data_IF_539279658401
#
_entry.id   IF_539279658401
#
_cell.length_a   1.000
_cell.length_b   1.000
_cell.length_c   1.000
_cell.angle_alpha   90.00
_cell.angle_beta   90.00
_cell.angle_gamma   90.00
#
_symmetry.space_group_name_H-M   'P 1'
#
loop_
_entity.id
_entity.type
_entity.pdbx_description
1 polymer ?
#
# COMPACT_ATOMS: atom_id res chain seq x y z
N UNK A 1 7.53 4.84 25.90
CA UNK A 1 5.97 4.67 24.55
C UNK A 1 5.67 3.73 25.05
N UNK A 2 5.56 2.20 24.95
CA UNK A 2 4.81 1.56 23.99
C UNK A 2 4.01 1.09 25.76
N UNK A 3 4.70 0.90 26.72
CA UNK A 3 3.76 0.45 28.08
C UNK A 3 3.13 2.12 28.51
N UNK A 4 3.22 2.72 28.33
CA UNK A 4 2.43 4.12 28.90
C UNK A 4 1.12 3.81 27.75
N UNK A 5 1.36 3.45 26.62
CA UNK A 5 -0.25 3.40 25.49
C UNK A 5 -0.62 2.05 25.85
N UNK A 6 -0.33 1.41 26.34
CA UNK A 6 -0.93 0.31 27.24
C UNK A 6 -1.56 0.39 28.48
N UNK A 7 -1.02 1.10 29.27
CA UNK A 7 -1.02 1.89 30.47
C UNK A 7 -2.59 2.77 30.20
N UNK A 8 -2.47 3.16 29.14
CA UNK A 8 -3.55 4.70 28.72
C UNK A 8 -4.87 3.67 28.16
N UNK A 9 -4.41 2.37 27.84
CA UNK A 9 -5.58 1.40 27.66
C UNK A 9 -6.18 1.86 25.78
N UNK A 10 -5.08 2.07 25.15
CA UNK A 10 -5.03 2.38 23.12
C UNK A 10 -5.23 0.84 22.93
N UNK A 11 -6.62 1.05 22.06
CA UNK A 11 -7.45 -0.38 21.70
C UNK A 11 -6.72 -1.03 20.89
N UNK A 12 -5.91 -0.55 20.15
CA UNK A 12 -4.64 -0.96 18.98
C UNK A 12 -3.17 0.33 18.78
N UNK A 13 -2.30 -0.48 18.71
CA UNK A 13 -0.77 0.63 17.41
C UNK A 13 -0.77 -0.17 16.55
N UNK A 14 -0.54 0.54 15.92
CA UNK A 14 0.18 0.22 14.17
C UNK A 14 1.87 0.44 14.07
N UNK A 15 2.46 -0.67 13.72
CA UNK A 15 3.50 -0.51 13.11
C UNK A 15 3.82 0.03 11.58
N UNK A 16 4.03 1.28 11.03
CA UNK A 16 3.87 1.15 9.56
C UNK A 16 5.24 1.32 9.24
N UNK A 17 5.28 0.71 8.15
CA UNK A 17 6.45 0.66 7.56
C UNK A 17 6.63 0.20 5.93
N UNK A 18 7.41 -0.88 5.18
CA UNK A 18 7.85 -1.20 3.91
C UNK A 18 8.69 0.04 3.53
N UNK A 19 8.22 0.53 2.11
CA UNK A 19 9.20 1.59 1.37
C UNK A 19 8.89 2.80 2.25
N UNK A 20 7.97 3.25 2.77
CA UNK A 20 8.01 4.46 3.58
C UNK A 20 9.42 5.10 3.93
N UNK A 21 9.80 3.97 5.00
CA UNK A 21 10.93 4.34 5.48
C UNK A 21 11.98 4.72 4.41
N UNK A 22 11.76 4.25 3.22
CA UNK A 22 12.78 4.67 2.17
C UNK A 22 12.75 6.19 2.39
N UNK A 23 11.69 7.01 2.13
CA UNK A 23 11.74 8.83 2.01
C UNK A 23 12.47 9.13 3.72
N UNK A 24 12.33 8.19 4.47
CA UNK A 24 12.37 8.76 6.07
C UNK A 24 13.74 8.48 6.03
N UNK A 25 14.37 7.88 5.72
CA UNK A 25 16.11 7.17 5.68
C UNK A 25 16.88 7.10 4.56
N UNK A 26 17.78 7.80 3.89
CA UNK A 26 18.40 7.79 2.53
C UNK A 26 19.44 6.86 2.68
N UNK A 27 19.20 5.91 3.79
CA UNK A 27 20.53 4.98 3.96
C UNK A 27 20.51 3.15 3.46
N UNK A 28 20.33 2.97 2.55
CA UNK A 28 19.82 1.79 1.53
C UNK A 28 20.72 0.74 1.97
N UNK A 29 20.92 -0.62 2.97
CA UNK A 29 21.67 -1.54 2.58
C UNK A 29 20.72 -2.84 2.07
N UNK A 30 22.03 -3.12 0.86
CA UNK A 30 21.30 -4.45 0.18
C UNK A 30 20.43 -5.37 0.24
N UNK A 31 19.62 -5.74 1.06
CA UNK A 31 18.81 -6.70 0.66
C UNK A 31 17.18 -6.60 0.79
N UNK A 32 17.06 -6.62 -0.32
CA UNK A 32 15.44 -7.07 -0.79
C UNK A 32 14.70 -7.97 -0.26
N UNK A 33 15.66 -8.63 0.66
CA UNK A 33 15.01 -10.13 1.22
C UNK A 33 14.52 -9.89 2.61
N UNK A 34 15.14 -8.43 2.70
CA UNK A 34 15.05 -8.36 4.94
C UNK A 34 13.90 -7.15 5.24
N UNK A 35 13.12 -6.70 4.21
CA UNK A 35 12.01 -5.80 4.52
C UNK A 35 11.05 -6.15 5.33
N UNK A 36 10.64 -7.26 4.74
CA UNK A 36 9.26 -7.89 5.42
C UNK A 36 10.31 -8.38 7.47
N UNK A 37 11.02 -8.85 7.03
CA UNK A 37 11.82 -9.21 8.41
C UNK A 37 11.68 -7.95 9.48
N UNK A 38 12.69 -6.50 8.28
CA UNK A 38 12.84 -5.48 9.61
C UNK A 38 11.66 -5.34 10.73
N UNK A 39 10.46 -4.85 10.00
CA UNK A 39 9.14 -4.64 11.17
C UNK A 39 9.07 -5.75 11.84
N UNK A 40 9.34 -7.04 11.34
CA UNK A 40 8.62 -8.06 12.03
C UNK A 40 9.45 -8.33 13.33
N UNK A 41 11.44 -8.34 13.37
CA UNK A 41 11.93 -8.21 14.62
C UNK A 41 11.65 -7.02 15.21
N UNK A 42 11.40 -6.19 15.49
CA UNK A 42 10.88 -5.03 15.52
C UNK A 42 9.86 -5.12 16.44
N UNK A 43 8.64 -5.60 15.82
CA UNK A 43 7.08 -6.07 16.81
C UNK A 43 7.25 -7.27 17.45
N UNK A 44 8.31 -7.88 17.30
CA UNK A 44 8.16 -9.15 18.05
C UNK A 44 8.86 -8.56 19.09
N UNK A 45 9.85 -7.68 19.36
CA UNK A 45 10.42 -7.08 20.54
C UNK A 45 9.23 -6.14 21.38
N UNK A 46 8.35 -5.65 20.69
CA UNK A 46 7.30 -4.67 21.66
C UNK A 46 6.23 -5.39 21.88
N UNK A 47 5.75 -5.86 21.09
CA UNK A 47 4.60 -7.45 21.16
C UNK A 47 4.48 -7.63 22.61
N UNK A 48 5.58 -7.89 23.50
CA UNK A 48 5.26 -8.31 24.32
C UNK A 48 4.87 -7.57 25.54
N UNK A 49 5.38 -6.15 25.50
CA UNK A 49 4.61 -4.92 26.24
C UNK A 49 3.07 -4.83 25.99
N UNK A 50 2.65 -5.15 24.81
CA UNK A 50 0.98 -4.90 24.97
C UNK A 50 -0.13 -6.33 25.40
N UNK A 51 -0.65 -6.29 26.11
CA UNK A 51 -1.24 -7.10 26.69
C UNK A 51 -3.15 -7.06 26.38
N UNK A 52 -3.26 -5.80 26.08
CA UNK A 52 -4.63 -5.80 25.83
C UNK A 52 -4.86 -5.18 24.37
N UNK A 53 -3.70 -4.18 23.89
CA UNK A 53 -3.52 -3.47 22.79
C UNK A 53 -3.56 -4.31 21.43
N UNK A 54 -3.77 -3.97 20.95
CA UNK A 54 -3.92 -4.88 19.76
C UNK A 54 -2.66 -4.21 18.91
N UNK A 55 -1.77 -5.12 18.26
CA UNK A 55 -0.67 -4.69 17.33
C UNK A 55 -0.75 -5.10 15.94
N UNK A 56 -0.80 -3.90 15.17
CA UNK A 56 -0.84 -4.43 13.84
C UNK A 56 0.52 -4.17 12.93
N UNK A 57 0.59 -4.18 11.97
CA UNK A 57 1.61 -4.48 11.43
C UNK A 57 1.27 -3.89 9.89
N UNK A 58 1.77 -2.90 9.35
CA UNK A 58 1.42 -2.22 8.30
C UNK A 58 2.55 -2.49 7.26
N UNK A 59 2.62 -2.45 5.94
CA UNK A 59 3.88 -2.85 5.23
C UNK A 59 4.44 -3.79 4.58
N UNK A 60 4.96 -3.74 3.31
CA UNK A 60 5.54 -5.17 2.39
C UNK A 60 4.30 -6.37 2.36
N UNK A 61 3.99 -6.55 3.19
CA UNK A 61 2.87 -7.23 3.20
C UNK A 61 2.80 -7.58 1.48
N UNK A 62 2.49 -8.55 0.69
CA UNK A 62 1.56 -9.03 0.04
C UNK A 62 1.31 -10.55 -0.32
N UNK A 63 2.45 -11.80 0.24
CA UNK A 63 1.99 -13.15 -0.01
C UNK A 63 1.00 -12.88 1.41
N UNK A 64 0.20 -14.34 1.23
CA UNK A 64 -0.73 -15.07 2.35
C UNK A 64 0.11 -15.48 3.34
N UNK A 65 1.46 -16.25 2.70
CA UNK A 65 2.47 -17.24 3.70
C UNK A 65 3.28 -15.81 4.24
N UNK A 66 3.41 -14.32 4.21
CA UNK A 66 4.06 -13.65 5.32
C UNK A 66 3.06 -13.42 5.96
N UNK A 67 1.71 -13.16 5.28
CA UNK A 67 0.96 -12.27 6.85
C UNK A 67 0.59 -13.26 7.67
N UNK A 68 0.33 -14.77 7.17
CA UNK A 68 -0.04 -15.65 7.93
C UNK A 68 0.72 -16.08 9.28
N UNK A 69 2.28 -16.01 8.63
CA UNK A 69 2.95 -16.43 9.23
C UNK A 69 3.38 -15.41 10.77
N UNK A 70 3.38 -14.13 9.90
CA UNK A 70 3.91 -12.80 11.00
C UNK A 70 2.40 -12.79 12.32
N UNK A 71 0.99 -13.52 11.81
CA UNK A 71 0.44 -13.83 12.84
C UNK A 71 0.10 -14.70 13.89
N UNK A 72 0.57 -16.13 12.86
CA UNK A 72 0.90 -17.36 13.74
C UNK A 72 2.11 -17.35 14.53
N UNK A 73 3.37 -16.66 14.29
CA UNK A 73 4.22 -16.34 15.04
C UNK A 73 4.15 -15.48 16.13
N UNK A 74 2.79 -14.81 16.23
CA UNK A 74 2.48 -13.83 17.38
C UNK A 74 3.45 -12.41 17.43
N UNK A 75 4.02 -12.44 16.19
CA UNK A 75 4.44 -10.84 15.93
C UNK A 75 3.84 -9.99 15.55
N UNK A 76 2.27 -10.33 15.09
CA UNK A 76 1.28 -9.37 15.38
C UNK A 76 -0.07 -9.96 15.18
N UNK A 77 -0.80 -9.39 15.70
CA UNK A 77 -2.37 -9.60 15.58
C UNK A 77 -3.27 -9.24 14.58
N UNK A 78 -2.60 -8.25 13.61
CA UNK A 78 -3.48 -7.79 12.59
C UNK A 78 -2.37 -7.14 11.33
N UNK A 79 -3.18 -7.46 9.89
CA UNK A 79 -2.01 -6.92 9.26
C UNK A 79 -3.17 -6.10 8.23
N UNK A 80 -2.09 -4.68 8.39
CA UNK A 80 -2.35 -3.72 7.41
C UNK A 80 -2.37 -3.69 6.03
N UNK A 81 -2.91 -3.41 4.86
CA UNK A 81 -2.78 -3.47 3.65
C UNK A 81 -3.20 -1.98 3.05
N UNK A 82 -2.04 -1.14 2.48
CA UNK A 82 -2.25 -0.19 1.73
C UNK A 82 -2.04 -0.55 0.17
N UNK A 83 -0.99 -0.06 -0.37
CA UNK A 83 -0.82 -0.78 -2.40
C UNK A 83 -1.74 -1.32 -2.80
N UNK A 84 -1.41 -2.64 -2.15
CA UNK A 84 -2.11 -3.35 -3.05
C UNK A 84 -3.53 -4.25 -2.45
N UNK A 85 -4.46 -3.24 -1.57
CA UNK A 85 -5.74 -2.90 -1.67
C UNK A 85 -5.91 -2.06 -2.89
N UNK A 86 -5.69 -0.94 -3.49
CA UNK A 86 -6.07 -0.33 -4.22
C UNK A 86 -6.19 -0.96 -5.57
N UNK A 87 -5.52 -2.06 -5.88
CA UNK A 87 -5.42 -2.43 -7.12
C UNK A 87 -6.96 -3.56 -6.86
N UNK A 88 -6.66 -4.42 -5.59
CA UNK A 88 -7.54 -5.73 -5.61
C UNK A 88 -8.05 -5.57 -4.01
N UNK A 89 -9.56 -4.69 -3.88
CA UNK A 89 -9.64 -3.98 -2.71
C UNK A 89 -10.38 -5.51 -1.97
N UNK A 90 -10.81 -6.45 -2.94
CA UNK A 90 -11.34 -7.47 -2.20
C UNK A 90 -10.15 -8.56 -2.21
N UNK A 91 -9.10 -8.39 -2.19
CA UNK A 91 -8.02 -9.27 -1.48
C UNK A 91 -7.88 -9.99 -0.18
N UNK A 92 -8.36 -9.36 0.87
CA UNK A 92 -8.90 -10.02 2.13
C UNK A 92 -9.77 -10.70 1.77
N UNK A 93 -10.51 -10.91 1.24
CA UNK A 93 -11.99 -11.71 0.83
C UNK A 93 -11.25 -12.93 0.38
N UNK A 94 -10.47 -12.38 -0.68
CA UNK A 94 -9.78 -13.50 -1.71
C UNK A 94 -9.19 -14.78 -1.09
N UNK A 95 -8.11 -14.12 0.34
CA UNK A 95 -7.06 -14.67 0.76
C UNK A 95 -7.96 -15.26 2.25
N UNK A 96 -9.00 -14.68 2.20
CA UNK A 96 -10.02 -15.76 3.55
C UNK A 96 -10.29 -17.03 2.73
N UNK A 97 -10.94 -17.06 1.75
CA UNK A 97 -11.28 -18.11 0.90
C UNK A 97 -10.30 -18.88 -0.08
N UNK A 98 -9.35 -18.43 0.26
CA UNK A 98 -8.39 -18.86 -0.62
C UNK A 98 -7.86 -19.62 -1.70
N UNK A 99 -8.68 -18.11 -2.27
CA UNK A 99 -8.76 -18.44 -3.86
C UNK A 99 -6.76 -17.69 -4.40
N UNK A 100 -6.21 -17.30 -3.58
CA UNK A 100 -4.66 -16.45 -4.27
C UNK A 100 -4.00 -16.42 -3.42
N UNK A 101 -2.60 -16.77 -3.72
CA UNK A 101 -1.79 -16.64 -3.17
C UNK A 101 -0.99 -15.81 -2.36
N UNK A 102 -1.11 -14.56 -3.39
CA UNK A 102 -0.96 -12.91 -2.77
C UNK A 102 -1.35 -12.01 -3.16
N UNK A 103 -1.39 -10.92 -3.21
CA UNK A 103 -1.82 -9.72 -4.05
C UNK A 103 -1.59 -9.88 -5.08
N UNK A 104 -2.02 -9.09 -6.49
CA UNK A 104 -1.47 -8.90 -7.63
C UNK A 104 -0.15 -8.21 -7.57
N UNK A 105 1.08 -8.78 -8.20
CA UNK A 105 2.38 -8.44 -8.86
C UNK A 105 2.13 -7.17 -9.97
N UNK A 106 2.26 -5.98 -9.47
CA UNK A 106 2.42 -5.13 -10.39
C UNK A 106 4.31 -5.25 -10.92
N UNK A 107 3.93 -4.21 -12.51
CA UNK A 107 5.15 -4.41 -13.32
C UNK A 107 6.03 -3.62 -12.89
N UNK A 108 5.05 -2.29 -12.19
CA UNK A 108 6.20 -1.22 -11.50
C UNK A 108 6.94 -1.69 -10.89
N UNK A 109 8.42 -1.21 -10.57
CA UNK A 109 9.19 -0.97 -9.07
C UNK A 109 8.42 -0.91 -8.04
N UNK A 110 8.77 -1.74 -6.97
CA UNK A 110 7.97 -1.72 -5.94
C UNK A 110 8.49 -0.98 -4.72
N UNK A 111 9.79 -0.65 -5.07
CA UNK A 111 11.06 0.19 -4.60
C UNK A 111 11.06 1.34 -4.75
N UNK A 112 9.93 1.94 -5.63
CA UNK A 112 9.98 3.55 -6.20
C UNK A 112 8.29 3.61 -5.63
N UNK A 113 8.72 3.94 -3.82
CA UNK A 113 7.93 4.60 -3.51
C UNK A 113 7.05 5.70 -4.04
N UNK A 114 7.57 6.54 -4.32
CA UNK A 114 6.78 8.03 -4.83
C UNK A 114 5.81 7.27 -5.93
N UNK A 115 6.23 6.68 -6.92
CA UNK A 115 5.75 5.92 -8.21
C UNK A 115 4.39 5.36 -7.73
N UNK A 116 4.91 4.40 -7.04
CA UNK A 116 4.00 3.34 -6.83
C UNK A 116 2.85 3.85 -5.72
N UNK A 117 3.35 4.92 -4.81
CA UNK A 117 2.01 5.78 -4.41
C UNK A 117 1.29 6.36 -5.11
N UNK A 118 1.65 7.31 -6.38
CA UNK A 118 0.62 7.92 -7.04
C UNK A 118 0.14 6.98 -7.76
N UNK A 119 0.18 5.64 -8.34
CA UNK A 119 -0.42 4.57 -8.84
C UNK A 119 -1.40 4.34 -7.99
N UNK A 120 -1.42 4.19 -6.72
CA UNK A 120 -2.81 4.03 -5.77
C UNK A 120 -3.64 5.60 -6.17
N UNK A 121 -3.38 6.61 -6.18
CA UNK A 121 -4.26 7.71 -6.45
C UNK A 121 -5.29 7.41 -7.84
N UNK A 122 -4.99 6.99 -8.39
CA UNK A 122 -6.07 6.83 -10.05
C UNK A 122 -6.69 5.52 -9.60
N UNK A 123 -6.47 4.78 -9.08
CA UNK A 123 -7.17 3.28 -8.73
C UNK A 123 -8.52 3.71 -7.45
N UNK A 124 -7.98 4.57 -6.57
CA UNK A 124 -9.20 4.68 -5.49
C UNK A 124 -10.19 5.55 -6.25
N UNK A 125 -9.60 6.56 -6.97
CA UNK A 125 -10.36 7.59 -7.97
C UNK A 125 -11.47 6.71 -8.76
N UNK A 126 -10.89 5.71 -9.58
CA UNK A 126 -11.60 4.97 -10.50
C UNK A 126 -12.47 4.09 -9.73
N UNK A 127 -12.20 3.49 -8.78
CA UNK A 127 -13.14 2.94 -7.32
C UNK A 127 -14.78 3.58 -7.51
N UNK A 128 -14.31 4.99 -6.72
CA UNK A 128 -15.76 5.87 -6.66
C UNK A 128 -16.12 6.15 -8.19
N UNK A 129 -15.11 6.18 -9.40
CA UNK A 129 -16.35 6.06 -10.58
C UNK A 129 -18.02 5.38 -10.76
N UNK A 130 -17.98 4.28 -10.16
CA UNK A 130 -19.28 3.36 -10.50
C UNK A 130 -19.89 2.99 -8.95
N UNK A 131 -20.83 3.17 -8.98
CA UNK A 131 -21.92 2.59 -7.94
C UNK A 131 -21.54 0.95 -8.00
N UNK A 132 -21.53 0.35 -6.71
CA UNK A 132 -21.67 -0.82 -7.01
C UNK A 132 -22.33 -2.25 -7.53
N UNK A 133 -23.79 -1.36 -8.22
CA UNK A 133 -24.58 -2.39 -8.87
C UNK A 133 -23.97 -2.37 -10.04
N UNK A 134 -23.83 -0.53 -10.70
CA UNK A 134 -23.03 -0.41 -12.28
C UNK A 134 -22.17 -1.63 -11.98
N UNK A 135 -21.22 -2.12 -11.24
CA UNK A 135 -20.02 -2.22 -11.02
C UNK A 135 -19.96 -3.78 -12.03
N UNK A 136 -21.41 -4.11 -11.20
CA UNK A 136 -22.04 -5.80 -11.42
C UNK A 136 -21.08 -6.00 -10.03
N UNK A 137 -21.13 -5.78 -8.89
CA UNK A 137 -20.72 -6.03 -7.46
C UNK A 137 -19.27 -6.22 -7.66
N UNK A 138 -18.41 -6.24 -8.94
CA UNK A 138 -17.20 -6.40 -9.05
C UNK A 138 -15.78 -5.11 -7.94
N UNK A 139 -16.05 -5.16 -7.30
CA UNK A 139 -14.75 -3.87 -6.60
C UNK A 139 -13.68 -3.42 -7.18
N UNK A 140 -13.00 -4.11 -8.30
CA UNK A 140 -12.37 -4.16 -9.10
C UNK A 140 -12.55 -3.51 -10.68
N UNK A 141 -13.82 -3.22 -10.62
CA UNK A 141 -14.44 -3.09 -11.87
C UNK A 141 -13.75 -1.54 -12.26
N UNK A 142 -12.79 -1.13 -13.58
CA UNK A 142 -12.57 -0.23 -13.86
C UNK A 142 -10.94 0.45 -13.57
N UNK A 143 -10.63 -0.69 -12.85
CA UNK A 143 -9.49 0.01 -12.13
C UNK A 143 -8.51 -0.53 -13.10
N UNK A 144 -7.23 0.61 -12.75
CA UNK A 144 -6.21 0.52 -13.66
C UNK A 144 -5.57 -1.45 -13.41
N UNK A 145 -4.93 -1.24 -14.49
CA UNK A 145 -3.81 -2.75 -14.41
C UNK A 145 -2.79 -2.75 -14.38
N UNK A 146 -1.97 -2.12 -13.47
CA UNK A 146 -0.51 -2.15 -13.00
C UNK A 146 0.39 -3.54 -13.49
N UNK A 147 -0.30 -4.62 -13.50
CA UNK A 147 0.05 -5.97 -13.99
C UNK A 147 0.71 -6.15 -14.86
N UNK A 148 0.06 -4.95 -16.21
CA UNK A 148 0.42 -4.87 -17.15
C UNK A 148 1.55 -4.08 -17.44
N UNK A 149 2.20 -4.11 -19.16
CA UNK A 149 3.73 -3.48 -18.64
C UNK A 149 3.40 -2.44 -19.60
N UNK A 150 2.57 -2.28 -20.79
CA UNK A 150 1.79 -1.14 -21.46
C UNK A 150 1.29 -0.38 -21.04
N UNK A 151 0.24 -0.41 -19.84
CA UNK A 151 -0.20 0.51 -18.79
C UNK A 151 0.62 0.98 -17.67
N UNK A 152 2.12 0.35 -17.76
CA UNK A 152 3.04 0.89 -16.54
C UNK A 152 3.33 1.96 -17.21
N UNK A 153 3.61 1.71 -18.82
CA UNK A 153 4.36 2.55 -20.09
C UNK A 153 3.34 4.24 -19.86
N UNK A 154 2.26 3.49 -20.38
CA UNK A 154 1.43 4.86 -20.18
C UNK A 154 1.33 5.30 -18.90
N UNK A 155 1.69 4.80 -17.53
CA UNK A 155 1.08 5.80 -16.62
C UNK A 155 2.76 6.53 -16.29
N UNK A 156 3.49 6.19 -16.58
CA UNK A 156 5.24 6.56 -16.75
C UNK A 156 4.84 8.09 -17.15
N UNK A 157 4.45 7.92 -17.87
CA UNK A 157 4.41 9.09 -19.25
C UNK A 157 3.35 10.36 -18.42
N UNK A 158 2.27 9.43 -18.03
CA UNK A 158 1.19 10.51 -16.92
C UNK A 158 1.97 10.92 -15.62
N UNK A 159 2.92 10.30 -14.98
CA UNK A 159 3.73 10.78 -13.78
C UNK A 159 4.10 11.91 -14.66
N UNK A 160 5.13 11.38 -15.49
CA UNK A 160 5.84 12.71 -15.76
C UNK A 160 5.18 14.16 -16.55
N UNK A 161 4.01 14.07 -16.88
CA UNK A 161 3.28 15.39 -17.32
C UNK A 161 2.76 15.82 -15.81
N UNK A 162 2.39 15.15 -14.90
CA UNK A 162 1.49 15.08 -13.37
C UNK A 162 2.93 15.51 -12.72
N UNK A 163 4.05 15.63 -12.46
CA UNK A 163 5.53 16.20 -12.28
C UNK A 163 5.86 17.89 -12.68
N UNK A 164 5.57 17.88 -14.37
CA UNK A 164 6.09 19.22 -14.58
C UNK A 164 4.70 19.72 -14.26
N UNK A 165 3.59 19.17 -14.16
CA UNK A 165 2.25 20.51 -13.96
C UNK A 165 2.72 20.89 -12.84
N UNK A 166 2.78 20.10 -11.80
CA UNK A 166 3.10 20.64 -10.12
C UNK A 166 3.98 21.14 -10.07
N UNK A 167 4.84 21.16 -11.11
CA UNK A 167 6.76 22.72 -10.77
C UNK A 167 6.00 23.46 -11.69
N UNK A 168 5.54 23.64 -12.80
CA UNK A 168 4.73 24.84 -12.91
C UNK A 168 3.72 25.41 -12.72
N UNK A 169 2.78 24.91 -11.75
CA UNK A 169 1.51 26.14 -10.78
C UNK A 169 3.00 26.04 -10.05
N UNK A 170 3.60 25.18 -9.19
CA UNK A 170 4.20 25.96 -7.91
C UNK A 170 5.26 26.78 -7.88
N UNK A 171 5.91 27.04 -9.34
CA UNK A 171 6.42 28.50 -9.57
C UNK A 171 5.27 30.00 -9.94
N UNK A 172 4.26 29.46 -10.41
CA UNK A 172 3.47 30.75 -10.14
C UNK A 172 2.76 30.65 -9.29
N UNK A 173 2.72 30.32 -7.97
CA UNK A 173 2.37 30.21 -6.60
C UNK A 173 0.98 29.97 -7.02
N UNK A 174 0.44 29.33 -7.85
CA UNK A 174 -0.84 28.01 -8.04
C UNK A 174 -1.01 27.25 -7.39
N UNK A 175 -2.36 26.54 -6.78
CA UNK A 175 -2.56 25.45 -6.00
C UNK A 175 -2.29 24.54 -7.35
N UNK A 176 -1.62 23.42 -6.38
CA UNK A 176 -0.98 22.37 -6.78
C UNK A 176 -2.29 20.88 -6.83
N UNK A 177 -2.39 20.40 -8.06
CA UNK A 177 -2.90 18.96 -7.62
C UNK A 177 -2.80 17.87 -6.40
N UNK A 178 -3.54 17.49 -5.80
CA UNK A 178 -3.20 16.83 -3.96
C UNK A 178 -2.97 15.15 -4.81
N UNK A 179 -3.60 14.89 -6.23
CA UNK A 179 -3.65 14.19 -6.70
C UNK A 179 -3.48 13.67 -8.21
N UNK A 180 -2.67 12.17 -8.79
CA UNK A 180 -2.71 11.83 -9.94
C UNK A 180 -4.26 11.07 -10.86
N UNK A 181 -4.93 11.76 -11.69
CA UNK A 181 -5.80 10.95 -12.54
C UNK A 181 -5.26 10.01 -13.56
N UNK A 182 -5.44 9.00 -13.86
CA UNK A 182 -5.32 8.14 -15.15
C UNK A 182 -6.26 7.30 -15.60
N UNK A 183 -6.41 8.32 -17.28
CA UNK A 183 -7.28 7.21 -17.94
C UNK A 183 -6.91 7.93 -19.42
N UNK A 184 -6.65 7.15 -20.21
CA UNK A 184 -7.10 7.34 -22.12
C UNK A 184 -7.57 6.19 -22.49
N UNK A 185 -8.90 6.14 -22.63
CA UNK A 185 -8.94 5.93 -23.93
C UNK A 185 -10.30 6.66 -24.07
N UNK A 186 -10.99 8.28 -24.73
CA UNK A 186 -11.93 7.91 -25.94
C UNK A 186 -11.22 8.11 -27.64
N UNK A 187 -11.58 7.37 -27.77
CA UNK A 187 -11.75 7.22 -29.36
C UNK A 187 -11.80 8.64 -30.07
#
# INVERSE_FOLDING_TARGET
MCKAYERIGFDFVELSGGTYEQFAFQHTRDSTRQREAFFLEFAEKIRPVFKNTVVYLTGGFRTVNAMANAVITGATQGIGLGRPITAEPDLPKKILEGTVPSAIQDALDQNNYEVTNLASNPQIEQMGRNSFEKANQNVSFGLSDFSDKETVERFGKAVEDFMELTRVQASKGVAIPGFITFEGVKV
#
